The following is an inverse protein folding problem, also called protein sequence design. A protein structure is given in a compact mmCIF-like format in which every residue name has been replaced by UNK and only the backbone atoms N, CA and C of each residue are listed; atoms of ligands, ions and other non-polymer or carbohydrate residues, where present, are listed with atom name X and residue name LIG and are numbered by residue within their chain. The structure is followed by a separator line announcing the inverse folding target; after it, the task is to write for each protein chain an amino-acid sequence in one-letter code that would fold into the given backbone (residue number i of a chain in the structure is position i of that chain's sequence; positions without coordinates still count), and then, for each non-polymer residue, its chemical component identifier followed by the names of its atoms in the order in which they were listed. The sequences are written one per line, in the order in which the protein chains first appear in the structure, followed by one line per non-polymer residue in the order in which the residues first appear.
data_IF_201184312358
#
_entry.id   IF_201184312358
#
_cell.length_a   1.000
_cell.length_b   1.000
_cell.length_c   1.000
_cell.angle_alpha   90.00
_cell.angle_beta   90.00
_cell.angle_gamma   90.00
#
_symmetry.space_group_name_H-M   'P 1'
#
loop_
_entity.id
_entity.type
_entity.pdbx_description
1 polymer ?
#
# COMPACT_ATOMS: atom_id res chain seq x y z
N UNK A 1 -32.90 11.11 3.30
CA UNK A 1 -31.75 11.29 3.83
C UNK A 1 -30.30 10.48 3.37
N UNK A 2 -29.73 11.73 3.32
CA UNK A 2 -28.12 11.74 2.32
C UNK A 2 -27.52 11.45 3.96
N UNK A 3 -26.77 10.03 3.83
CA UNK A 3 -26.12 10.29 4.82
C UNK A 3 -24.33 10.58 4.28
N UNK A 4 -24.02 12.38 4.98
CA UNK A 4 -22.87 12.42 4.80
C UNK A 4 -22.01 11.70 6.30
N UNK A 5 -21.24 11.24 5.92
CA UNK A 5 -19.97 10.83 6.63
C UNK A 5 -19.34 9.47 5.99
N UNK A 6 -18.84 9.39 5.18
CA UNK A 6 -17.42 8.19 4.95
C UNK A 6 -16.69 8.88 4.35
N UNK A 7 -15.41 9.29 4.39
CA UNK A 7 -14.41 9.61 4.40
C UNK A 7 -13.29 9.36 4.28
N UNK A 8 -13.36 7.90 4.67
CA UNK A 8 -12.97 6.48 4.64
C UNK A 8 -12.65 5.62 4.01
N UNK A 9 -12.01 4.55 4.29
CA UNK A 9 -11.59 3.37 3.35
C UNK A 9 -13.26 2.38 3.49
N UNK A 10 -13.79 2.09 2.28
CA UNK A 10 -14.46 0.56 2.74
C UNK A 10 -13.52 -0.38 3.35
N UNK A 11 -14.33 -0.64 4.14
CA UNK A 11 -13.37 -2.19 4.56
C UNK A 11 -13.04 -2.94 3.58
N UNK A 12 -13.65 -3.33 2.40
CA UNK A 12 -13.16 -3.80 0.99
C UNK A 12 -11.86 -3.50 0.29
N UNK A 13 -11.54 -2.42 0.60
CA UNK A 13 -10.81 -1.25 0.18
C UNK A 13 -9.73 -1.31 1.24
N UNK A 14 -9.47 -0.91 2.62
CA UNK A 14 -8.65 -1.72 3.24
C UNK A 14 -7.86 -2.89 3.34
N UNK A 15 -8.88 -3.98 3.45
CA UNK A 15 -8.45 -5.26 3.01
C UNK A 15 -6.90 -5.26 2.01
N UNK A 16 -8.14 -4.64 0.80
CA UNK A 16 -7.17 -4.67 -0.61
C UNK A 16 -5.79 -4.00 -0.22
N UNK A 17 -5.83 -2.63 0.28
CA UNK A 17 -4.58 -1.85 0.73
C UNK A 17 -3.80 -2.58 1.50
N UNK A 18 -4.15 -3.33 2.31
CA UNK A 18 -3.28 -3.89 3.21
C UNK A 18 -2.38 -5.02 2.87
N UNK A 19 -3.17 -5.94 1.93
CA UNK A 19 -2.83 -7.17 1.45
C UNK A 19 -2.29 -6.61 0.25
N UNK A 20 -2.00 -5.30 -0.30
CA UNK A 20 -1.24 -4.79 -1.40
C UNK A 20 0.05 -4.69 -0.83
N UNK A 21 -0.08 -3.97 0.60
CA UNK A 21 1.22 -3.62 1.52
C UNK A 21 2.07 -4.43 1.72
N UNK A 22 1.25 -5.66 2.33
CA UNK A 22 1.77 -6.93 3.08
C UNK A 22 2.48 -7.46 1.93
N UNK A 23 2.04 -7.51 0.39
CA UNK A 23 2.24 -8.47 -0.75
C UNK A 23 3.98 -7.80 -0.46
N UNK A 24 3.76 -6.42 -0.76
CA UNK A 24 5.76 -5.22 -0.95
C UNK A 24 6.09 -5.83 0.46
N UNK A 25 5.98 -5.78 0.97
CA UNK A 25 6.63 -6.05 2.48
C UNK A 25 7.31 -7.36 2.53
N UNK A 26 6.64 -8.71 1.97
CA UNK A 26 7.00 -9.87 2.05
C UNK A 26 7.85 -10.51 0.99
N UNK A 27 7.92 -9.30 0.04
CA UNK A 27 8.62 -10.17 -1.53
C UNK A 27 9.95 -10.52 -1.29
N UNK A 28 10.43 -10.10 -0.37
CA UNK A 28 12.08 -10.41 -0.41
C UNK A 28 11.95 -11.48 1.01
N UNK A 29 10.67 -12.53 1.33
CA UNK A 29 10.82 -13.06 2.01
C UNK A 29 9.88 -12.76 3.47
N UNK A 30 10.72 -12.62 4.61
CA UNK A 30 9.93 -11.95 5.73
C UNK A 30 9.70 -10.12 6.04
N UNK A 31 8.73 -9.83 6.48
CA UNK A 31 8.38 -8.46 6.32
C UNK A 31 9.56 -8.03 7.76
N UNK A 32 9.85 -6.44 7.49
CA UNK A 32 10.54 -6.07 9.09
C UNK A 32 9.16 -5.82 9.98
N UNK A 33 9.98 -6.16 11.32
CA UNK A 33 8.51 -5.48 12.23
C UNK A 33 8.28 -4.45 12.10
N UNK A 34 8.93 -3.29 11.85
CA UNK A 34 8.43 -1.99 11.31
C UNK A 34 7.36 -1.71 10.45
N UNK A 35 7.47 -2.22 9.56
CA UNK A 35 6.31 -2.45 8.09
C UNK A 35 5.30 -3.59 8.86
N UNK A 36 5.25 -4.27 9.22
CA UNK A 36 4.00 -4.87 9.93
C UNK A 36 3.35 -4.09 10.71
N UNK A 37 4.09 -3.61 11.78
CA UNK A 37 3.84 -2.44 12.55
C UNK A 37 2.76 -1.09 11.77
N UNK A 38 3.23 -0.77 10.98
CA UNK A 38 2.76 0.16 9.77
C UNK A 38 1.44 -0.17 9.24
N UNK A 39 1.39 -1.70 9.32
CA UNK A 39 0.05 -2.27 8.37
C UNK A 39 -1.09 -2.58 9.17
N UNK A 40 -0.57 -2.78 10.18
CA UNK A 40 -1.23 -2.77 11.36
C UNK A 40 -1.68 -1.82 11.51
N UNK A 41 -1.47 -0.83 12.03
CA UNK A 41 -1.63 0.43 12.80
C UNK A 41 -3.02 0.84 11.24
N UNK A 42 -2.55 0.92 9.97
CA UNK A 42 -3.24 1.28 8.79
C UNK A 42 -4.46 0.46 9.44
N UNK A 43 -4.43 -0.48 9.28
CA UNK A 43 -5.35 -1.46 9.81
C UNK A 43 -6.63 -0.61 10.94
N UNK A 44 -6.21 -0.61 11.81
CA UNK A 44 -6.77 0.14 13.00
C UNK A 44 -7.32 1.54 12.88
N UNK A 45 -6.57 2.25 12.52
CA UNK A 45 -6.74 3.67 11.56
C UNK A 45 -8.02 3.44 10.42
N UNK A 46 -8.23 2.52 9.67
CA UNK A 46 -9.10 2.17 9.02
C UNK A 46 -10.71 2.25 9.32
N UNK A 47 -10.55 2.08 10.82
CA UNK A 47 -11.71 1.24 11.59
C UNK A 47 -12.20 -0.16 10.66
N UNK A 48 -11.45 -0.83 10.27
CA UNK A 48 -12.22 -1.89 9.20
C UNK A 48 -12.07 -3.11 10.29
N UNK A 49 -13.33 -3.85 9.94
CA UNK A 49 -13.30 -5.22 10.85
C UNK A 49 -12.44 -6.32 10.02
N UNK A 50 -11.53 -6.04 9.06
CA UNK A 50 -10.43 -6.78 8.40
C UNK A 50 -9.92 -7.47 9.47
N UNK A 51 -9.30 -8.57 9.40
CA UNK A 51 -8.88 -9.06 10.76
C UNK A 51 -7.34 -9.24 9.59
N UNK A 52 -5.94 -9.83 10.96
CA UNK A 52 -4.57 -9.75 10.18
C UNK A 52 -4.37 -10.79 9.31
N UNK A 53 -5.32 -11.92 10.08
CA UNK A 53 -5.14 -13.86 8.83
C UNK A 53 -5.99 -13.30 7.96
N UNK A 54 -6.79 -12.14 7.36
CA UNK A 54 -7.15 -12.05 6.13
C UNK A 54 -6.22 -11.52 4.93
N UNK A 55 -5.55 -10.56 6.13
CA UNK A 55 -4.21 -9.46 5.12
C UNK A 55 -3.33 -10.74 4.63
N UNK A 56 -2.76 -11.90 5.61
CA UNK A 56 -1.49 -12.92 5.27
C UNK A 56 -2.02 -13.58 4.59
N UNK A 57 -3.37 -14.02 3.94
CA UNK A 57 -4.13 -15.13 3.57
C UNK A 57 -3.53 -15.32 1.97
N UNK A 58 -3.54 -16.25 1.67
CA UNK A 58 -3.44 -16.70 0.26
C UNK A 58 -2.20 -15.97 -0.52
N UNK A 59 -2.35 -16.12 -1.99
CA UNK A 59 -1.64 -15.45 -2.96
C UNK A 59 -2.50 -13.76 -3.10
N UNK A 60 -1.29 -13.11 -3.33
CA UNK A 60 -1.92 -11.64 -3.96
C UNK A 60 -1.21 -11.40 -5.46
N UNK A 61 -2.33 -10.59 -6.19
CA UNK A 61 -1.36 -9.95 -7.31
C UNK A 61 -1.77 -8.76 -7.75
N UNK A 62 -0.80 -8.02 -8.36
CA UNK A 62 -0.71 -6.45 -8.16
C UNK A 62 -2.26 -5.94 -9.05
N UNK A 63 -2.74 -6.46 -9.50
CA UNK A 63 -4.16 -6.62 -10.70
C UNK A 63 -5.65 -6.99 -9.70
N UNK A 64 -5.28 -7.17 -8.44
CA UNK A 64 -6.75 -7.54 -7.24
C UNK A 64 -6.56 -5.41 -6.84
N UNK A 65 -5.51 -5.19 -6.61
CA UNK A 65 -5.50 -3.94 -6.25
C UNK A 65 -6.51 -2.61 -7.03
N UNK A 66 -6.01 -3.07 -8.52
CA UNK A 66 -6.33 -2.22 -9.26
C UNK A 66 -7.39 -2.61 -9.88
N UNK A 67 -8.31 -3.49 -10.09
CA UNK A 67 -9.74 -3.43 -9.41
C UNK A 67 -10.60 -3.08 -8.64
N UNK A 68 -9.81 -3.18 -7.18
CA UNK A 68 -10.81 -2.50 -6.04
C UNK A 68 -10.60 -1.02 -5.55
N UNK A 69 -9.18 -0.61 -5.66
CA UNK A 69 -9.01 0.80 -5.85
C UNK A 69 -9.44 1.80 -7.18
N UNK A 70 -10.60 1.91 -7.08
CA UNK A 70 -11.26 2.48 -8.58
C UNK A 70 -10.82 3.83 -8.63
N UNK A 71 -10.59 4.79 -8.07
CA UNK A 71 -10.26 6.25 -8.10
C UNK A 71 -8.98 6.33 -8.20
N UNK A 72 -8.59 6.97 -9.08
CA UNK A 72 -7.54 7.29 -9.37
C UNK A 72 -6.47 8.22 -7.64
N UNK A 73 -7.48 8.65 -6.84
CA UNK A 73 -6.65 9.38 -5.98
C UNK A 73 -6.84 8.02 -4.98
N UNK A 74 -7.28 7.42 -4.93
CA UNK A 74 -6.54 5.96 -3.54
C UNK A 74 -5.70 5.13 -4.10
N UNK A 75 -5.49 5.12 -5.75
CA UNK A 75 -3.95 4.72 -6.55
C UNK A 75 -2.96 5.41 -5.65
N UNK A 76 -3.49 6.67 -5.86
CA UNK A 76 -1.67 7.85 -5.92
C UNK A 76 -1.75 7.41 -4.16
N UNK A 77 -2.76 6.96 -3.74
CA UNK A 77 -2.48 7.43 -1.60
C UNK A 77 -1.87 5.96 -1.75
N UNK A 78 -2.03 4.98 -2.31
CA UNK A 78 -1.60 2.94 -2.11
C UNK A 78 -0.02 3.35 -2.74
N UNK A 79 -0.05 3.89 -3.73
CA UNK A 79 1.51 4.13 -4.38
C UNK A 79 2.36 5.14 -3.75
N UNK A 80 2.05 6.15 -3.12
CA UNK A 80 2.72 6.98 -1.82
C UNK A 80 3.09 6.50 -0.43
N UNK A 81 2.21 5.70 0.10
CA UNK A 81 2.49 4.96 0.85
C UNK A 81 3.07 3.53 0.75
N UNK A 82 2.97 2.54 -0.39
CA UNK A 82 3.81 1.55 -0.78
C UNK A 82 5.45 1.56 -1.19
N UNK A 83 5.45 3.01 -1.38
CA UNK A 83 7.09 3.54 -1.59
C UNK A 83 7.26 3.99 0.06
N UNK A 84 6.81 4.59 0.83
CA UNK A 84 6.92 4.81 1.77
C UNK A 84 7.10 3.80 2.96
N UNK A 85 6.60 2.43 2.96
CA UNK A 85 6.76 1.23 3.20
C UNK A 85 8.43 0.63 2.57
N UNK A 86 8.38 -0.09 1.64
CA UNK A 86 9.84 -0.33 1.08
C UNK A 86 10.75 0.61 1.52
N UNK A 87 10.90 1.91 1.61
CA UNK A 87 11.96 2.21 2.27
C UNK A 87 12.10 3.24 3.58
N UNK A 88 10.72 2.46 4.33
CA UNK A 88 11.20 2.55 5.83
C UNK A 88 12.10 1.71 5.91
N UNK A 89 12.56 0.33 5.92
CA UNK A 89 13.90 0.21 6.77
C UNK A 89 15.16 0.42 5.60
N UNK A 90 14.82 1.70 4.85
CA UNK A 90 16.51 1.70 4.57
C UNK A 90 16.79 0.87 3.15
N UNK A 91 16.17 0.08 2.49
CA UNK A 91 16.94 -1.64 1.62
C UNK A 91 15.60 -1.43 0.58
N UNK A 92 16.05 -0.58 -0.28
CA UNK A 92 15.14 -0.72 -1.50
C UNK A 92 15.77 -1.96 -2.61
N UNK A 93 14.99 -2.84 -2.46
CA UNK A 93 15.78 -3.99 -3.20
C UNK A 93 15.08 -4.12 -5.24
N UNK A 94 15.55 -4.62 -5.85
CA UNK A 94 15.36 -4.86 -7.31
C UNK A 94 14.18 -5.55 -7.21
N UNK A 95 13.66 -6.55 -6.12
CA UNK A 95 12.58 -7.31 -6.05
C UNK A 95 11.17 -6.31 -5.73
N UNK A 96 11.28 -5.16 -4.79
CA UNK A 96 10.77 -4.33 -4.65
C UNK A 96 10.43 -3.33 -5.62
N UNK A 97 11.14 -2.98 -6.15
CA UNK A 97 11.34 -1.51 -7.57
C UNK A 97 10.67 -2.73 -7.99
N UNK A 98 10.56 -3.89 -8.85
CA UNK A 98 9.81 -4.26 -10.05
C UNK A 98 8.33 -4.39 -9.40
N UNK A 99 8.18 -4.78 -8.04
CA UNK A 99 6.82 -4.69 -7.65
C UNK A 99 5.98 -3.29 -7.77
N UNK A 100 6.11 -2.44 -7.03
CA UNK A 100 6.21 -1.11 -7.45
C UNK A 100 5.84 -0.50 -8.94
N UNK A 101 6.63 -0.72 -9.88
CA UNK A 101 6.41 -0.80 -11.20
C UNK A 101 5.38 -1.69 -11.52
N UNK A 102 5.30 -2.69 -11.12
CA UNK A 102 4.09 -3.45 -11.50
C UNK A 102 2.71 -2.54 -10.95
N UNK A 103 2.72 -2.24 -9.57
CA UNK A 103 1.41 -1.66 -9.55
C UNK A 103 1.25 -0.71 -10.13
N UNK A 104 2.14 0.07 -10.57
CA UNK A 104 2.56 1.68 -11.48
C UNK A 104 1.50 1.53 -12.75
N UNK A 105 2.21 0.33 -13.38
CA UNK A 105 1.54 -0.67 -14.53
C UNK A 105 -0.05 -0.80 -15.03
N UNK A 106 -0.01 -1.51 -13.56
CA UNK A 106 -1.81 -2.05 -13.36
C UNK A 106 -2.80 -0.75 -12.57
N UNK A 107 -2.00 0.00 -12.33
CA UNK A 107 -2.89 1.15 -12.26
C UNK A 107 -3.04 2.65 -13.12
N UNK A 108 -2.48 1.85 -14.36
CA UNK A 108 -2.01 3.13 -15.72
C UNK A 108 -1.56 4.42 -15.44
N UNK A 109 -0.55 4.19 -14.48
CA UNK A 109 0.41 5.59 -13.92
C UNK A 109 1.21 5.64 -15.35
N UNK A 110 1.37 7.02 -15.53
CA UNK A 110 2.78 7.38 -16.50
C UNK A 110 3.98 7.77 -15.69
N UNK A 111 4.64 7.36 -16.42
CA UNK A 111 6.21 7.42 -15.98
C UNK A 111 6.77 8.70 -15.18
N UNK A 112 5.84 10.10 -15.50
CA UNK A 112 6.13 11.20 -14.69
C UNK A 112 5.27 11.24 -13.48
N UNK A 113 4.48 10.41 -13.72
CA UNK A 113 3.37 10.56 -12.04
C UNK A 113 3.86 9.62 -10.92
N UNK A 114 4.48 8.43 -11.70
CA UNK A 114 4.73 7.63 -10.58
C UNK A 114 6.44 7.81 -10.27
N UNK A 115 7.34 8.87 -11.11
CA UNK A 115 8.23 9.33 -10.72
C UNK A 115 7.85 10.54 -9.44
N UNK A 116 7.33 10.80 -10.14
CA UNK A 116 6.40 12.20 -8.66
C UNK A 116 5.92 12.04 -7.67
N UNK A 117 5.66 10.68 -7.35
CA UNK A 117 5.48 9.75 -6.24
C UNK A 117 6.12 9.19 -5.72
N UNK A 118 7.15 8.56 -6.48
CA UNK A 118 8.78 7.92 -5.92
C UNK A 118 9.56 8.83 -5.21
N UNK A 119 9.18 10.20 -5.59
CA UNK A 119 9.83 11.37 -5.01
C UNK A 119 9.52 11.85 -3.39
N UNK A 120 7.73 11.80 -3.53
CA UNK A 120 6.98 11.84 -2.36
C UNK A 120 7.16 10.85 -1.15
N UNK A 121 6.98 9.94 -1.71
CA UNK A 121 7.04 8.64 -0.52
C UNK A 121 8.66 8.83 0.06
N UNK A 122 9.68 8.63 -0.67
CA UNK A 122 11.14 8.91 -0.16
C UNK A 122 10.94 10.55 0.94
N UNK A 123 10.30 11.18 0.75
CA UNK A 123 10.47 12.16 1.60
C UNK A 123 9.11 12.33 2.90
N UNK A 124 8.37 11.46 2.96
CA UNK A 124 7.67 10.95 4.31
C UNK A 124 8.05 9.45 4.71
N UNK A 125 9.27 9.54 4.78
CA UNK A 125 10.08 8.65 4.91
C UNK A 125 10.81 8.75 6.56
N UNK A 126 9.61 8.05 7.25
CA UNK A 126 9.50 7.96 8.33
C UNK A 126 10.74 8.52 9.55
N UNK A 127 11.27 10.06 9.85
CA UNK A 127 12.30 10.18 10.83
C UNK A 127 12.06 9.68 12.01
N UNK A 128 13.35 8.71 12.25
CA UNK A 128 13.46 8.08 13.50
C UNK A 128 13.69 9.22 14.57
N UNK A 129 12.64 9.31 15.34
CA UNK A 129 12.77 10.60 16.66
C UNK A 129 13.53 9.28 17.99
#
# INVERSE_FOLDING_TARGET
MADNNDSGLSPREAEIFARGLWYLATIDGEADPREESLIREFLDEANSDVSWADVTRGDFAPIEAANLLETTFLRRIFMKVAVALVHADGVYTDNERNAIGEFADVFNMSNAEFGAIEQEGKKVGLAPE
#
